data_IF_205891900016
#
_entry.id   IF_205891900016
#
_cell.length_a   1.000
_cell.length_b   1.000
_cell.length_c   1.000
_cell.angle_alpha   90.00
_cell.angle_beta   90.00
_cell.angle_gamma   90.00
#
_symmetry.space_group_name_H-M   'P 1'
#
loop_
_entity.id
_entity.type
_entity.pdbx_description
1 polymer ?
#
# COMPACT_ATOMS: atom_id res chain seq x y z
N UNK A 1 -94.62 31.48 -13.87
CA UNK A 1 -92.99 32.15 -14.57
C UNK A 1 -92.04 32.47 -13.89
N UNK A 2 -91.18 32.03 -13.63
CA UNK A 2 -89.94 31.36 -12.93
C UNK A 2 -88.39 31.52 -13.46
N UNK A 3 -87.91 32.54 -13.31
CA UNK A 3 -86.72 33.12 -13.90
C UNK A 3 -85.49 32.36 -13.17
N UNK A 4 -84.90 31.60 -14.28
CA UNK A 4 -83.20 30.91 -13.77
C UNK A 4 -82.18 32.04 -14.10
N UNK A 5 -81.71 32.85 -13.35
CA UNK A 5 -80.06 33.25 -13.21
C UNK A 5 -79.40 32.09 -13.45
N UNK A 6 -78.57 32.42 -14.89
CA UNK A 6 -77.19 31.65 -15.31
C UNK A 6 -76.19 32.63 -14.25
N UNK A 7 -75.75 32.09 -13.26
CA UNK A 7 -74.24 32.19 -13.13
C UNK A 7 -73.31 32.05 -13.96
N UNK A 8 -72.29 33.18 -14.23
CA UNK A 8 -71.32 33.19 -14.96
C UNK A 8 -70.16 32.59 -14.65
N UNK A 9 -69.76 31.72 -14.70
CA UNK A 9 -68.07 31.29 -14.02
C UNK A 9 -67.25 31.98 -14.89
N UNK A 10 -66.14 32.59 -13.67
CA UNK A 10 -65.37 33.40 -14.03
C UNK A 10 -63.69 32.73 -14.37
N UNK A 11 -62.94 32.95 -15.72
CA UNK A 11 -61.98 31.95 -15.60
C UNK A 11 -61.13 31.97 -15.10
N UNK A 12 -60.72 30.90 -14.43
CA UNK A 12 -58.88 30.77 -13.83
C UNK A 12 -57.91 31.81 -14.79
N UNK A 13 -58.00 32.48 -13.64
CA UNK A 13 -56.33 33.09 -14.48
C UNK A 13 -55.15 32.05 -14.78
N UNK A 14 -54.79 31.76 -15.65
CA UNK A 14 -53.29 31.09 -16.36
C UNK A 14 -52.19 31.92 -15.21
N UNK A 15 -51.49 31.33 -14.57
CA UNK A 15 -50.52 32.28 -13.93
C UNK A 15 -49.38 31.94 -14.84
N UNK A 16 -49.34 33.40 -15.45
CA UNK A 16 -48.25 33.31 -16.11
C UNK A 16 -46.72 32.93 -15.70
N UNK A 17 -46.08 31.67 -15.74
CA UNK A 17 -44.66 31.34 -15.53
C UNK A 17 -43.92 32.34 -16.01
N UNK A 18 -42.89 33.74 -14.98
CA UNK A 18 -42.33 34.49 -15.72
C UNK A 18 -41.37 33.11 -15.93
N UNK A 19 -40.69 34.04 -17.51
CA UNK A 19 -39.85 33.53 -18.30
C UNK A 19 -38.55 33.60 -17.20
N UNK A 20 -37.53 32.74 -17.05
CA UNK A 20 -36.30 32.28 -16.13
C UNK A 20 -35.38 33.12 -16.46
N UNK A 21 -34.53 34.19 -16.27
CA UNK A 21 -33.79 34.60 -16.97
C UNK A 21 -32.72 33.85 -17.55
N UNK A 22 -31.73 34.43 -18.75
CA UNK A 22 -30.78 33.66 -19.05
C UNK A 22 -29.26 33.39 -18.02
N UNK A 23 -29.32 33.97 -17.51
CA UNK A 23 -28.12 34.27 -16.28
C UNK A 23 -28.97 33.44 -15.25
N UNK A 24 -30.54 32.96 -14.58
CA UNK A 24 -30.91 31.72 -13.72
C UNK A 24 -30.65 30.08 -14.56
N UNK A 25 -30.94 29.95 -16.03
CA UNK A 25 -30.56 29.26 -16.86
C UNK A 25 -28.82 28.82 -16.76
N UNK A 26 -27.93 29.92 -16.69
CA UNK A 26 -26.58 29.34 -16.42
C UNK A 26 -26.30 28.38 -15.33
N UNK A 27 -26.61 29.38 -14.23
CA UNK A 27 -26.57 29.22 -13.06
C UNK A 27 -26.79 27.69 -12.88
N UNK A 28 -28.17 27.11 -12.89
CA UNK A 28 -28.42 25.90 -13.00
C UNK A 28 -27.81 25.15 -14.06
N UNK A 29 -27.45 25.16 -14.96
CA UNK A 29 -26.61 24.15 -16.15
C UNK A 29 -24.93 24.46 -14.98
N UNK A 30 -24.94 24.94 -14.70
CA UNK A 30 -23.57 24.90 -13.54
C UNK A 30 -23.56 24.13 -12.74
N UNK A 31 -24.42 24.14 -12.01
CA UNK A 31 -25.30 23.60 -10.85
C UNK A 31 -25.68 22.57 -10.54
N UNK A 32 -26.21 21.64 -12.00
CA UNK A 32 -26.32 20.28 -13.05
C UNK A 32 -24.85 19.77 -13.40
N UNK A 33 -23.94 20.62 -13.45
CA UNK A 33 -22.34 19.84 -14.47
C UNK A 33 -22.03 19.61 -13.17
N UNK A 34 -21.87 20.53 -12.15
CA UNK A 34 -20.77 20.06 -10.40
C UNK A 34 -21.75 19.40 -10.02
N UNK A 35 -22.79 18.94 -10.09
CA UNK A 35 -23.75 17.80 -9.11
C UNK A 35 -23.46 16.84 -9.90
N UNK A 36 -23.33 16.74 -10.96
CA UNK A 36 -23.04 15.28 -12.33
C UNK A 36 -21.26 14.97 -11.67
N UNK A 37 -20.59 15.82 -11.60
CA UNK A 37 -19.52 15.56 -11.56
C UNK A 37 -18.34 15.23 -10.38
N UNK A 38 -19.90 15.99 -9.22
CA UNK A 38 -19.52 15.32 -7.95
C UNK A 38 -19.94 14.03 -7.59
N UNK A 39 -21.20 13.75 -8.02
CA UNK A 39 -21.63 12.03 -8.31
C UNK A 39 -21.14 11.12 -9.12
N UNK A 40 -20.29 11.79 -10.23
CA UNK A 40 -18.32 10.83 -11.24
C UNK A 40 -17.67 10.37 -9.89
N UNK A 41 -17.32 11.48 -9.06
CA UNK A 41 -16.19 11.61 -8.09
C UNK A 41 -16.63 10.50 -7.35
N UNK A 42 -17.86 10.69 -6.31
CA UNK A 42 -18.01 9.52 -5.37
C UNK A 42 -17.70 8.37 -6.10
N UNK A 43 -18.48 8.20 -6.83
CA UNK A 43 -18.74 6.51 -7.34
C UNK A 43 -17.08 5.96 -7.67
N UNK A 44 -16.12 6.90 -8.21
CA UNK A 44 -14.85 6.43 -8.19
C UNK A 44 -14.37 6.26 -7.00
N UNK A 45 -14.84 7.20 -5.74
CA UNK A 45 -14.16 6.39 -4.25
C UNK A 45 -14.89 5.72 -3.63
N UNK A 46 -15.79 5.20 -3.94
CA UNK A 46 -16.77 4.03 -3.34
C UNK A 46 -16.48 2.52 -4.06
N UNK A 47 -15.46 2.71 -5.23
CA UNK A 47 -15.45 1.78 -5.93
C UNK A 47 -14.16 0.74 -4.97
N UNK A 48 -14.23 -0.48 -4.95
CA UNK A 48 -13.26 -1.14 -4.22
C UNK A 48 -11.96 -1.59 -5.80
N UNK A 49 -10.70 -1.15 -5.50
CA UNK A 49 -10.03 -1.64 -6.50
C UNK A 49 -8.79 -2.56 -6.03
N UNK A 50 -8.97 -4.19 -6.31
CA UNK A 50 -7.81 -5.05 -6.40
C UNK A 50 -6.04 -4.30 -6.47
N UNK A 51 -5.80 -3.86 -6.51
CA UNK A 51 -4.17 -3.55 -6.60
C UNK A 51 -3.12 -4.67 -5.82
N UNK A 52 -2.62 -4.79 -6.94
CA UNK A 52 -1.31 -6.13 -6.67
C UNK A 52 0.01 -5.46 -6.33
N UNK A 53 0.71 -6.89 -5.73
CA UNK A 53 2.10 -6.72 -6.35
C UNK A 53 2.83 -8.52 -5.89
N UNK A 54 4.05 -8.84 -6.87
CA UNK A 54 4.77 -9.31 -6.59
C UNK A 54 6.01 -9.28 -6.54
N UNK A 55 6.76 -10.18 -5.79
CA UNK A 55 7.83 -9.45 -5.42
C UNK A 55 8.62 -10.97 -4.64
N UNK A 56 9.74 -10.85 -4.62
CA UNK A 56 11.21 -11.40 -3.69
C UNK A 56 11.38 -10.79 -2.83
N UNK A 57 11.84 -11.56 -1.79
CA UNK A 57 12.15 -11.09 -0.25
C UNK A 57 13.23 -10.90 -0.48
N UNK A 58 14.02 -11.80 -0.93
CA UNK A 58 15.83 -11.52 -1.28
C UNK A 58 16.18 -10.50 -1.80
N UNK A 59 15.55 -10.36 -3.09
CA UNK A 59 15.62 -9.69 -4.17
C UNK A 59 15.50 -8.01 -3.43
N UNK A 60 14.29 -8.13 -3.27
CA UNK A 60 13.96 -6.35 -2.55
C UNK A 60 15.28 -5.96 -1.43
N UNK A 61 15.37 -7.03 -0.30
CA UNK A 61 16.27 -6.96 0.88
C UNK A 61 17.66 -6.50 -0.16
N UNK A 62 18.27 -7.18 -1.03
CA UNK A 62 19.65 -6.42 -1.41
C UNK A 62 19.47 -5.35 -2.03
N UNK A 63 18.15 -4.94 -2.82
CA UNK A 63 18.37 -3.87 -3.25
C UNK A 63 18.31 -2.26 -2.12
N UNK A 64 17.24 -2.76 -0.82
CA UNK A 64 17.44 -2.06 -0.03
C UNK A 64 18.88 -1.92 0.70
N UNK A 65 19.59 -2.96 0.78
CA UNK A 65 20.63 -3.02 1.57
C UNK A 65 21.82 -2.49 0.78
N UNK A 66 21.73 -2.69 -0.22
CA UNK A 66 22.73 -1.78 -1.38
C UNK A 66 22.43 -0.10 -1.53
N UNK A 67 21.31 -0.14 -1.27
CA UNK A 67 21.28 1.66 -0.86
C UNK A 67 21.84 2.37 0.34
N UNK A 68 21.92 1.44 1.49
CA UNK A 68 21.88 1.58 2.83
C UNK A 68 24.06 1.55 2.68
N UNK A 69 24.86 0.84 2.44
CA UNK A 69 25.83 0.88 1.98
C UNK A 69 26.55 2.16 1.05
N UNK A 70 25.80 2.35 -0.12
CA UNK A 70 25.99 3.25 -0.56
C UNK A 70 25.81 5.06 -0.06
N UNK A 71 25.09 4.99 1.12
CA UNK A 71 25.00 5.88 1.45
C UNK A 71 25.46 6.17 3.15
N UNK A 72 26.08 4.88 3.58
CA UNK A 72 27.09 5.10 4.36
C UNK A 72 25.94 4.67 5.81
N UNK A 73 24.80 4.01 5.78
CA UNK A 73 23.74 3.79 6.50
C UNK A 73 24.17 2.38 7.67
N UNK A 74 23.78 2.34 8.63
CA UNK A 74 24.10 1.19 9.04
C UNK A 74 22.87 0.47 9.23
N UNK A 75 22.54 -0.76 8.74
CA UNK A 75 20.76 -1.29 8.77
C UNK A 75 21.16 -2.05 10.37
N UNK A 76 22.05 -2.18 10.78
CA UNK A 76 22.46 -2.63 12.17
C UNK A 76 22.28 -1.78 13.03
N UNK A 77 22.37 -0.88 12.74
CA UNK A 77 22.11 0.01 14.13
C UNK A 77 21.43 0.45 14.82
N UNK A 78 21.53 -0.37 16.57
CA UNK A 78 19.86 -0.68 17.14
C UNK A 78 19.41 0.59 17.36
N UNK A 79 19.64 2.04 17.05
CA UNK A 79 19.24 3.00 17.71
C UNK A 79 18.15 3.64 16.41
N UNK A 80 18.88 3.62 15.13
CA UNK A 80 18.11 4.14 14.17
C UNK A 80 17.27 3.29 13.22
N UNK A 81 15.83 4.12 13.35
CA UNK A 81 15.03 3.94 12.37
C UNK A 81 15.35 4.16 10.76
N UNK A 82 16.03 3.21 9.62
CA UNK A 82 16.28 3.84 8.60
C UNK A 82 15.25 4.24 7.68
N UNK A 83 15.23 5.40 7.41
CA UNK A 83 14.14 6.46 6.73
C UNK A 83 14.53 6.02 5.07
N UNK A 84 13.97 5.33 4.33
CA UNK A 84 13.87 4.72 2.70
C UNK A 84 13.04 5.87 1.86
N UNK A 85 13.40 6.35 1.11
CA UNK A 85 12.90 7.46 -0.09
C UNK A 85 11.76 6.18 -0.58
N UNK A 86 10.79 7.52 -1.46
CA UNK A 86 9.65 6.56 -2.19
C UNK A 86 10.46 6.11 -3.17
N UNK A 87 11.47 6.66 -4.01
CA UNK A 87 11.81 5.91 -5.35
C UNK A 87 12.83 4.64 -4.90
N UNK A 88 13.37 4.49 -3.77
CA UNK A 88 13.96 3.71 -3.05
C UNK A 88 13.34 1.86 -3.13
N UNK A 89 12.26 2.64 -2.57
CA UNK A 89 11.31 1.59 -2.05
C UNK A 89 10.68 1.11 -3.02
N UNK A 90 9.43 1.95 -3.70
CA UNK A 90 9.08 1.63 -4.77
C UNK A 90 10.07 0.54 -6.12
N UNK A 91 11.02 0.81 -6.55
CA UNK A 91 11.55 0.63 -7.17
C UNK A 91 12.31 -0.53 -6.95
N UNK A 92 12.82 -1.22 -5.37
CA UNK A 92 13.19 -2.09 -4.79
C UNK A 92 12.15 -3.25 -5.18
N UNK A 93 10.67 -3.05 -5.50
CA UNK A 93 9.08 -3.97 -5.56
C UNK A 93 8.57 -4.19 -7.16
N UNK A 94 9.33 -3.68 -7.95
CA UNK A 94 9.25 -3.59 -9.23
C UNK A 94 8.72 -2.68 -9.55
N UNK A 95 8.39 -1.38 -9.34
CA UNK A 95 7.29 -0.45 -9.50
C UNK A 95 5.84 -0.91 -9.54
N UNK A 96 5.59 -2.00 -8.89
CA UNK A 96 4.17 -2.46 -8.73
C UNK A 96 2.90 -1.86 -8.54
N UNK A 97 1.74 -1.96 -8.74
CA UNK A 97 0.64 -1.11 -8.51
C UNK A 97 0.36 -0.66 -7.11
N UNK A 98 0.42 -1.96 -6.09
CA UNK A 98 -0.03 -1.70 -4.88
C UNK A 98 0.97 -0.82 -4.20
N UNK A 99 2.51 -1.59 -4.21
CA UNK A 99 3.63 -0.63 -3.57
C UNK A 99 3.60 0.69 -3.86
N UNK A 100 3.42 1.38 -4.87
CA UNK A 100 3.36 2.60 -5.15
C UNK A 100 1.89 3.26 -4.36
N UNK A 101 1.15 2.62 -4.79
CA UNK A 101 -0.48 2.88 -3.91
C UNK A 101 -0.25 3.48 -2.13
N UNK A 102 0.69 2.14 -1.57
CA UNK A 102 0.73 1.99 0.04
C UNK A 102 1.80 2.80 -0.18
N UNK A 103 2.69 3.12 -0.46
CA UNK A 103 4.07 4.06 -0.08
C UNK A 103 3.59 5.34 -0.49
N UNK A 104 3.02 5.68 -1.02
CA UNK A 104 2.21 7.19 -1.70
C UNK A 104 1.17 7.54 -0.51
N UNK A 105 0.51 6.38 0.07
CA UNK A 105 -0.40 6.59 0.91
C UNK A 105 -1.85 7.40 0.26
N UNK A 106 -1.53 6.52 -1.07
CA UNK A 106 -2.97 7.08 -1.96
C UNK A 106 -4.09 6.37 -1.21
N UNK A 107 -4.22 5.54 -1.01
CA UNK A 107 -5.31 4.36 -0.52
C UNK A 107 -4.95 3.94 0.75
N UNK A 108 -6.30 3.48 0.88
CA UNK A 108 -6.63 2.37 2.22
C UNK A 108 -6.70 1.40 2.11
N UNK A 109 -6.32 -0.33 2.17
CA UNK A 109 -6.93 -1.47 2.16
C UNK A 109 -7.19 -1.94 3.57
N UNK A 110 -7.89 -3.17 3.38
CA UNK A 110 -8.88 -3.54 4.31
C UNK A 110 -8.48 -5.09 4.34
N UNK A 111 -8.39 -6.05 2.83
CA UNK A 111 -8.65 -7.34 2.78
C UNK A 111 -7.41 -7.60 2.10
N UNK A 112 -6.90 -8.65 2.44
CA UNK A 112 -5.84 -9.24 1.69
C UNK A 112 -5.72 -10.75 1.27
N UNK A 113 -5.10 -10.72 -0.09
CA UNK A 113 -4.84 -12.13 -0.43
C UNK A 113 -3.34 -12.48 -0.03
N UNK A 114 -2.87 -13.31 0.28
CA UNK A 114 -1.22 -13.48 0.20
C UNK A 114 -1.07 -14.80 0.15
N UNK A 115 0.18 -14.79 -0.75
CA UNK A 115 0.17 -16.40 -1.49
C UNK A 115 1.72 -16.38 -1.20
N UNK A 116 3.07 -16.76 -0.40
CA UNK A 116 4.12 -17.00 -0.51
C UNK A 116 4.56 -18.78 -0.96
N UNK A 117 5.41 -18.22 -1.88
CA UNK A 117 6.61 -19.60 -1.99
C UNK A 117 7.82 -19.56 -1.96
N UNK A 118 7.97 -20.60 -0.49
CA UNK A 118 9.50 -20.76 0.22
C UNK A 118 10.47 -21.62 -0.72
N UNK A 119 11.11 -21.26 -1.43
CA UNK A 119 11.99 -22.52 -1.98
C UNK A 119 13.37 -22.67 -1.22
N UNK A 120 13.81 -24.08 -0.86
CA UNK A 120 14.83 -24.44 0.10
C UNK A 120 15.52 -25.26 -0.66
N UNK A 121 16.72 -25.12 -0.17
CA UNK A 121 18.32 -26.21 -1.28
C UNK A 121 18.34 -26.74 0.35
N UNK A 122 18.98 -28.15 0.14
CA UNK A 122 19.76 -28.80 1.20
C UNK A 122 20.75 -29.37 0.16
N UNK A 123 22.31 -28.44 0.69
CA UNK A 123 23.25 -28.65 0.47
C UNK A 123 23.95 -29.76 0.17
N UNK A 124 23.68 -30.92 1.04
CA UNK A 124 24.15 -32.52 1.73
C UNK A 124 23.31 -33.12 0.23
N UNK A 125 22.23 -33.31 0.03
CA UNK A 125 21.21 -34.31 -1.07
C UNK A 125 20.84 -33.23 -1.97
N UNK A 126 21.63 -32.20 -2.40
CA UNK A 126 21.16 -31.30 -3.96
C UNK A 126 19.82 -31.00 -3.88
N UNK A 127 18.68 -31.20 -2.83
CA UNK A 127 17.27 -30.89 -3.07
C UNK A 127 16.76 -29.91 -2.79
N UNK A 128 15.78 -29.50 -3.91
CA UNK A 128 14.92 -28.28 -3.79
C UNK A 128 13.89 -29.13 -2.88
N UNK A 129 13.17 -28.09 -1.90
CA UNK A 129 12.08 -28.08 -1.84
C UNK A 129 11.03 -26.61 -2.06
N UNK A 130 9.59 -26.47 -1.86
CA UNK A 130 8.76 -25.55 -2.00
C UNK A 130 8.03 -25.64 -0.72
N UNK A 131 7.76 -24.81 0.13
CA UNK A 131 7.03 -24.73 0.92
C UNK A 131 5.74 -23.63 1.27
N UNK A 132 4.77 -23.99 0.54
CA UNK A 132 3.44 -23.07 0.01
C UNK A 132 3.14 -22.73 1.40
N UNK A 133 2.72 -21.21 1.02
CA UNK A 133 2.03 -20.27 2.40
C UNK A 133 0.64 -19.71 1.78
N UNK A 134 -0.30 -20.05 2.50
CA UNK A 134 -1.66 -18.97 1.93
C UNK A 134 -2.32 -18.50 3.04
N UNK A 135 -2.89 -17.20 2.81
CA UNK A 135 -4.10 -16.66 3.98
C UNK A 135 -4.84 -15.62 3.07
N UNK A 136 -5.60 -15.49 4.02
CA UNK A 136 -6.52 -14.77 3.16
C UNK A 136 -7.49 -13.69 4.59
N UNK A 137 -7.03 -12.24 4.71
CA UNK A 137 -6.83 -11.69 6.00
C UNK A 137 -7.88 -10.62 5.85
N UNK A 138 -9.25 -10.55 6.31
CA UNK A 138 -9.82 -9.26 6.68
C UNK A 138 -9.97 -8.39 7.85
N UNK A 139 -10.68 -7.36 7.22
CA UNK A 139 -10.40 -5.87 7.74
C UNK A 139 -9.17 -5.41 8.70
N UNK A 140 -7.81 -6.11 8.05
CA UNK A 140 -7.17 -5.40 8.57
C UNK A 140 -6.26 -4.21 7.88
N UNK A 141 -5.32 -3.75 8.24
CA UNK A 141 -4.20 -2.78 7.38
C UNK A 141 -3.03 -3.44 7.28
N UNK A 142 -2.37 -2.78 5.91
CA UNK A 142 -1.07 -2.93 6.35
C UNK A 142 -0.23 -3.29 7.10
N UNK A 143 -0.03 -2.06 7.74
CA UNK A 143 0.69 -2.06 8.85
C UNK A 143 0.47 -3.44 9.90
N UNK A 144 -1.17 -3.34 10.06
CA UNK A 144 -1.56 -5.05 10.82
C UNK A 144 -0.95 -6.39 10.19
N UNK A 145 -1.01 -6.45 8.93
CA UNK A 145 -0.64 -7.36 8.12
C UNK A 145 0.77 -7.97 8.40
N UNK A 146 1.59 -7.02 8.27
CA UNK A 146 3.22 -6.79 8.67
C UNK A 146 3.19 -7.10 9.60
N UNK A 147 2.91 -6.04 10.92
CA UNK A 147 3.26 -6.34 12.01
C UNK A 147 2.49 -6.76 13.19
N UNK A 148 1.54 -7.43 12.94
CA UNK A 148 0.35 -8.70 13.28
C UNK A 148 -0.56 -7.11 14.09
N UNK A 149 -1.58 -7.82 13.95
CA UNK A 149 -3.12 -7.00 14.75
C UNK A 149 -3.39 -7.76 16.34
N UNK A 150 -3.06 -6.91 17.63
CA UNK A 150 -4.07 -6.99 18.45
C UNK A 150 -5.74 -7.42 18.80
N UNK A 151 -6.14 -7.15 17.71
CA UNK A 151 -7.79 -6.83 17.77
C UNK A 151 -8.02 -7.80 16.59
N UNK A 152 -7.57 -8.05 15.67
CA UNK A 152 -7.32 -9.52 14.63
C UNK A 152 -7.29 -10.91 15.27
N UNK A 153 -8.10 -11.38 15.30
CA UNK A 153 -7.96 -13.22 15.50
C UNK A 153 -8.54 -13.84 14.53
N UNK A 154 -8.09 -14.82 14.15
CA UNK A 154 -7.65 -15.73 13.06
C UNK A 154 -8.68 -17.52 13.58
N UNK A 155 -9.63 -17.68 13.30
CA UNK A 155 -9.63 -18.83 12.65
C UNK A 155 -8.65 -20.06 12.81
N UNK A 156 -8.08 -21.12 13.58
CA UNK A 156 -7.22 -21.94 13.13
C UNK A 156 -7.99 -23.83 13.32
N UNK A 157 -7.40 -24.42 12.48
CA UNK A 157 -7.92 -25.99 12.56
C UNK A 157 -8.07 -26.16 14.36
N UNK A 158 -9.34 -26.57 13.91
CA UNK A 158 -10.12 -27.27 15.47
C UNK A 158 -10.71 -25.95 16.40
N UNK A 159 -11.23 -25.17 15.53
CA UNK A 159 -11.68 -24.07 16.51
C UNK A 159 -11.30 -22.54 17.16
N UNK A 160 -9.80 -22.94 17.48
CA UNK A 160 -9.34 -22.13 18.32
C UNK A 160 -8.80 -20.71 17.54
N UNK A 161 -8.78 -19.51 18.17
CA UNK A 161 -8.65 -18.38 17.53
C UNK A 161 -7.60 -17.70 17.95
N UNK A 162 -6.62 -17.44 17.52
CA UNK A 162 -5.48 -16.93 17.76
C UNK A 162 -5.80 -15.61 16.91
N UNK A 163 -4.71 -14.67 17.68
CA UNK A 163 -4.35 -13.02 17.60
C UNK A 163 -2.99 -13.23 15.97
N UNK A 164 -3.54 -12.65 14.79
CA UNK A 164 -2.33 -12.23 14.12
C UNK A 164 -1.20 -11.99 14.36
N UNK A 165 -0.43 -12.57 14.40
CA UNK A 165 1.00 -12.52 14.84
C UNK A 165 2.06 -11.74 13.62
N UNK A 166 1.70 -11.06 12.61
CA UNK A 166 2.36 -10.61 11.61
C UNK A 166 3.07 -11.47 10.40
N UNK A 167 2.78 -11.17 9.69
CA UNK A 167 3.03 -12.14 8.30
C UNK A 167 4.48 -12.93 8.38
N UNK A 168 5.43 -12.67 9.04
CA UNK A 168 6.68 -13.16 9.02
C UNK A 168 7.02 -13.63 10.06
N UNK A 169 6.03 -13.52 11.51
CA UNK A 169 6.00 -14.75 12.20
C UNK A 169 5.24 -16.17 12.10
N UNK A 170 4.02 -15.74 11.63
CA UNK A 170 3.14 -16.66 10.95
C UNK A 170 3.98 -17.72 9.63
N UNK A 171 4.87 -16.40 9.01
CA UNK A 171 5.31 -17.47 7.61
C UNK A 171 6.24 -18.76 8.46
N UNK A 172 7.41 -18.15 9.74
CA UNK A 172 8.07 -18.62 10.26
C UNK A 172 7.72 -20.08 10.87
N UNK A 173 6.18 -19.65 11.82
CA UNK A 173 5.74 -20.97 12.62
C UNK A 173 5.54 -21.81 11.44
N UNK A 174 4.35 -21.69 10.16
CA UNK A 174 4.25 -22.38 9.15
C UNK A 174 5.30 -22.91 8.54
N UNK A 175 6.95 -22.58 8.74
CA UNK A 175 7.91 -23.53 7.83
C UNK A 175 8.09 -24.44 8.91
N UNK A 176 8.12 -24.37 10.31
CA UNK A 176 8.17 -24.95 12.06
C UNK A 176 7.72 -26.28 11.67
N UNK A 177 6.37 -25.94 11.40
CA UNK A 177 5.40 -26.56 11.40
C UNK A 177 5.76 -27.73 10.01
N UNK A 178 5.92 -27.87 8.74
CA UNK A 178 5.82 -28.74 8.21
C UNK A 178 6.61 -29.78 8.46
N UNK A 179 5.71 -31.03 8.74
CA UNK A 179 5.90 -31.87 9.39
C UNK A 179 6.80 -32.93 8.80
N UNK A 180 6.95 -32.69 7.66
CA UNK A 180 7.48 -34.17 6.69
C UNK A 180 9.08 -34.08 6.39
N UNK A 181 9.78 -33.16 6.69
CA UNK A 181 11.13 -33.36 6.27
C UNK A 181 11.91 -32.38 7.67
N UNK A 182 13.07 -32.99 8.25
CA UNK A 182 14.25 -32.07 8.76
C UNK A 182 14.61 -30.85 8.07
N UNK A 183 13.85 -29.74 8.45
CA UNK A 183 14.43 -28.37 7.53
C UNK A 183 15.02 -27.85 7.64
N UNK A 184 15.77 -28.08 9.43
CA UNK A 184 17.15 -28.06 9.68
C UNK A 184 18.37 -27.75 8.81
N UNK A 185 18.71 -28.82 7.50
CA UNK A 185 19.34 -29.00 6.89
C UNK A 185 19.33 -28.17 5.52
N UNK A 186 17.82 -27.55 4.99
CA UNK A 186 17.93 -26.82 4.07
C UNK A 186 17.96 -25.41 4.51
N UNK A 187 18.89 -24.60 3.80
CA UNK A 187 18.65 -23.18 3.60
C UNK A 187 17.39 -22.66 2.79
N UNK A 188 16.86 -21.54 3.24
CA UNK A 188 16.63 -21.06 1.94
C UNK A 188 17.05 -20.18 1.10
N UNK A 189 16.57 -20.10 -0.27
CA UNK A 189 17.41 -19.30 -1.60
C UNK A 189 16.53 -18.42 -1.93
N UNK A 190 15.15 -18.48 -2.01
CA UNK A 190 13.97 -17.56 -2.66
C UNK A 190 13.01 -17.69 -1.80
N UNK A 191 11.96 -16.77 -2.02
CA UNK A 191 11.03 -16.49 -1.42
C UNK A 191 9.98 -15.38 -2.08
N UNK A 192 9.24 -16.18 -3.07
CA UNK A 192 8.13 -15.57 -3.41
C UNK A 192 7.16 -15.33 -3.30
N UNK A 193 6.78 -13.57 -3.10
CA UNK A 193 5.30 -13.60 -2.38
C UNK A 193 4.56 -12.96 -3.27
N UNK A 194 3.00 -12.93 -3.22
CA UNK A 194 2.17 -12.43 -4.04
C UNK A 194 1.33 -11.84 -3.08
N UNK A 195 1.03 -10.47 -3.49
CA UNK A 195 -0.17 -9.76 -2.17
C UNK A 195 -1.06 -9.19 -2.72
N UNK A 196 -2.42 -9.13 -2.84
CA UNK A 196 -3.30 -8.53 -3.42
C UNK A 196 -4.44 -8.04 -2.21
N UNK A 197 -4.15 -6.91 -2.31
CA UNK A 197 -5.61 -5.90 -1.53
C UNK A 197 -6.48 -5.07 -1.99
N UNK A 198 -7.98 -5.32 -1.46
CA UNK A 198 -9.22 -4.79 -1.69
C UNK A 198 -8.65 -3.51 -0.97
N UNK A 199 -8.59 -2.01 -1.94
CA UNK A 199 -8.24 -1.09 -1.70
C UNK A 199 -9.05 0.32 -2.15
N UNK A 200 -9.39 1.18 -1.45
CA UNK A 200 -9.93 2.71 -1.29
C UNK A 200 -9.14 3.41 -1.62
N UNK A 201 -8.97 4.58 -2.70
CA UNK A 201 -8.66 5.45 -2.54
C UNK A 201 -8.84 6.70 -1.44
N UNK A 202 -8.20 7.51 -0.97
CA UNK A 202 -8.17 8.13 0.38
C UNK A 202 -9.07 9.25 0.07
N UNK A 203 -9.40 10.11 -1.46
CA UNK A 203 -9.40 10.97 -2.11
C UNK A 203 -9.56 11.20 -3.27
N UNK A 204 -10.28 11.94 -4.33
CA UNK A 204 -10.12 11.60 -5.59
C UNK A 204 -8.59 12.62 -5.99
N UNK A 205 -8.21 13.57 -5.28
CA UNK A 205 -6.69 14.15 -5.51
C UNK A 205 -5.75 12.64 -5.13
N UNK A 206 -5.64 12.07 -4.74
CA UNK A 206 -4.81 10.85 -4.40
C UNK A 206 -4.77 9.37 -5.65
N UNK A 207 -6.40 9.61 -6.01
CA UNK A 207 -6.37 8.62 -7.09
C UNK A 207 -6.00 9.54 -8.50
N UNK A 208 -5.99 10.92 -8.51
CA UNK A 208 -5.79 11.31 -10.08
C UNK A 208 -3.79 11.58 -9.75
N UNK A 209 -3.47 11.65 -8.26
CA UNK A 209 -1.95 11.28 -8.25
C UNK A 209 -1.26 9.91 -8.88
N UNK A 210 -2.24 9.16 -8.45
CA UNK A 210 -2.39 7.08 -8.82
C UNK A 210 -1.90 7.04 -10.23
N UNK A 211 -3.00 7.75 -11.27
CA UNK A 211 -3.13 7.71 -12.21
C UNK A 211 -1.95 8.34 -13.35
N UNK A 212 -1.70 9.56 -11.83
CA UNK A 212 -0.31 10.20 -13.23
C UNK A 212 0.79 9.29 -12.65
N UNK A 213 1.07 8.95 -12.02
CA UNK A 213 2.68 8.05 -11.40
C UNK A 213 2.18 6.38 -11.80
N UNK A 214 1.28 6.00 -12.66
CA UNK A 214 1.00 4.90 -13.21
C UNK A 214 1.25 5.57 -14.66
N UNK A 215 1.22 6.35 -15.01
CA UNK A 215 1.59 7.55 -16.13
C UNK A 215 3.20 7.41 -16.70
N UNK A 216 3.74 7.90 -15.42
CA UNK A 216 5.26 7.83 -15.25
C UNK A 216 6.15 6.89 -15.46
N UNK A 217 5.27 5.33 -14.81
CA UNK A 217 5.89 4.51 -15.32
C UNK A 217 5.78 3.61 -16.10
N UNK A 218 4.39 3.55 -16.83
CA UNK A 218 4.70 3.17 -18.13
C UNK A 218 5.81 4.15 -19.27
N UNK A 219 6.11 5.25 -18.87
CA UNK A 219 7.03 5.99 -19.88
C UNK A 219 8.41 5.57 -19.31
N UNK A 220 8.48 4.95 -18.53
CA UNK A 220 9.87 4.33 -17.77
C UNK A 220 10.76 5.41 -16.89
N UNK A 221 10.14 6.62 -16.32
CA UNK A 221 10.55 7.91 -16.08
C UNK A 221 10.29 7.99 -14.47
N UNK A 222 8.83 7.22 -14.23
CA UNK A 222 8.63 6.93 -12.51
C UNK A 222 9.85 7.00 -11.67
N UNK A 223 11.54 6.38 -11.69
CA UNK A 223 11.75 6.26 -10.66
C UNK A 223 12.75 8.01 -10.65
N UNK A 224 13.02 8.00 -11.57
CA UNK A 224 13.62 9.62 -12.09
C UNK A 224 13.07 10.70 -11.29
N UNK A 225 11.55 10.91 -11.73
CA UNK A 225 10.64 11.57 -11.41
C UNK A 225 10.75 11.89 -10.10
N UNK A 226 10.55 10.66 -9.19
CA UNK A 226 10.57 10.81 -7.78
C UNK A 226 12.22 11.10 -7.16
N UNK A 227 13.25 10.53 -7.55
CA UNK A 227 14.55 11.23 -7.74
C UNK A 227 14.39 12.70 -7.42
N UNK A 228 14.01 13.28 -8.56
CA UNK A 228 13.88 14.87 -8.53
C UNK A 228 13.34 15.40 -7.58
N UNK A 229 12.11 14.69 -6.89
CA UNK A 229 11.26 15.07 -6.08
C UNK A 229 11.49 15.44 -4.61
N UNK A 230 12.84 14.15 -4.52
CA UNK A 230 13.82 14.00 -3.09
C UNK A 230 14.53 14.87 -3.00
N UNK A 231 15.24 15.27 -3.92
CA UNK A 231 16.15 16.16 -4.02
C UNK A 231 16.02 17.30 -3.92
N UNK A 232 14.59 18.11 -4.35
CA UNK A 232 13.90 19.21 -4.30
C UNK A 232 13.53 19.15 -2.42
N UNK A 233 13.16 18.23 -1.79
CA UNK A 233 12.82 17.86 -0.01
C UNK A 233 14.20 18.41 0.53
N UNK A 234 15.10 17.61 0.16
CA UNK A 234 16.49 17.96 0.41
C UNK A 234 17.05 19.88 0.29
N UNK A 235 16.71 19.61 -0.87
CA UNK A 235 17.48 21.58 -0.80
C UNK A 235 16.04 22.25 -0.30
N UNK A 236 15.13 21.84 0.24
CA UNK A 236 13.95 22.57 1.53
C UNK A 236 14.47 22.39 2.93
N UNK A 237 15.87 21.39 3.18
CA UNK A 237 15.80 21.45 4.57
C UNK A 237 14.80 20.51 5.24
N UNK A 238 14.34 19.92 4.08
CA UNK A 238 13.17 18.50 4.52
C UNK A 238 13.99 17.70 5.16
N UNK A 239 14.77 17.00 4.20
CA UNK A 239 15.65 15.81 4.22
C UNK A 239 16.96 16.02 4.54
N UNK A 240 18.03 15.75 5.22
CA UNK A 240 19.65 15.66 5.12
C UNK A 240 20.18 15.19 3.87
N UNK A 241 21.08 15.28 4.21
CA UNK A 241 21.90 14.41 2.90
C UNK A 241 22.17 13.15 2.58
N UNK A 242 21.78 12.73 3.87
CA UNK A 242 21.36 10.87 3.92
C UNK A 242 19.94 10.67 4.40
N UNK A 243 19.26 11.71 3.26
CA UNK A 243 17.84 11.11 3.16
C UNK A 243 17.21 11.06 4.45
N UNK A 244 17.59 11.25 5.09
CA UNK A 244 16.55 11.47 6.51
C UNK A 244 16.49 12.76 7.04
N UNK A 245 14.59 12.56 7.65
CA UNK A 245 13.99 14.09 8.20
C UNK A 245 14.45 14.65 9.14
N UNK A 246 14.82 15.84 8.81
CA UNK A 246 15.42 16.94 9.71
C UNK A 246 14.83 17.05 11.07
N UNK A 247 13.76 17.24 10.97
CA UNK A 247 12.89 17.68 11.97
C UNK A 247 12.04 16.49 12.62
N UNK A 248 11.79 16.59 13.96
CA UNK A 248 11.07 15.90 14.86
C UNK A 248 9.32 16.11 15.03
N UNK A 249 9.12 16.84 14.36
CA UNK A 249 7.55 17.95 14.28
C UNK A 249 7.05 17.82 12.78
N UNK A 250 6.15 17.07 12.82
CA UNK A 250 4.94 16.92 11.34
C UNK A 250 6.17 15.83 9.94
N UNK A 251 5.98 14.45 10.69
CA UNK A 251 5.77 13.67 9.71
C UNK A 251 4.45 13.07 9.84
N UNK A 252 3.50 13.82 8.77
CA UNK A 252 2.84 12.68 8.23
C UNK A 252 3.10 11.88 7.23
N UNK A 253 4.03 11.62 6.97
CA UNK A 253 4.23 10.64 6.23
C UNK A 253 5.21 9.14 7.37
N UNK A 254 4.13 7.97 6.88
CA UNK A 254 4.49 7.06 7.77
C UNK A 254 5.45 6.54 8.02
N UNK A 255 6.74 7.02 8.96
CA UNK A 255 7.78 5.90 9.14
C UNK A 255 7.57 4.34 8.60
N UNK A 256 8.23 3.88 7.73
CA UNK A 256 8.19 2.42 7.19
C UNK A 256 8.70 1.75 8.34
N UNK A 257 8.38 1.56 9.29
CA UNK A 257 8.79 0.50 10.37
C UNK A 257 9.03 -0.52 9.44
N UNK A 258 10.87 -0.94 9.55
CA UNK A 258 11.03 -2.03 9.16
C UNK A 258 10.41 -3.72 10.68
N UNK A 259 9.73 -4.20 9.58
CA UNK A 259 9.67 -5.58 10.28
C UNK A 259 11.14 -5.80 11.80
N UNK A 260 10.95 -6.18 12.75
CA UNK A 260 11.65 -6.17 13.66
C UNK A 260 12.97 -7.35 13.57
N UNK A 261 12.84 -8.52 12.76
CA UNK A 261 13.63 -9.87 11.99
C UNK A 261 14.84 -8.96 11.34
N UNK A 262 14.97 -7.78 10.53
CA UNK A 262 16.58 -7.35 10.16
C UNK A 262 17.23 -7.31 11.38
N UNK A 263 16.83 -7.14 12.30
CA UNK A 263 17.52 -7.52 14.12
C UNK A 263 18.36 -8.93 14.31
N UNK A 264 18.06 -9.62 13.66
CA UNK A 264 18.45 -11.15 13.94
C UNK A 264 19.27 -11.39 13.26
N UNK A 265 19.30 -12.18 11.94
CA UNK A 265 20.26 -12.31 10.47
C UNK A 265 21.68 -11.27 10.42
N UNK A 266 21.29 -9.86 10.62
CA UNK A 266 22.52 -8.94 10.38
C UNK A 266 23.74 -8.87 11.10
N UNK A 267 23.28 -9.50 12.49
CA UNK A 267 24.34 -9.62 13.16
C UNK A 267 25.35 -11.09 12.97
N UNK A 268 24.29 -12.02 12.21
CA UNK A 268 24.94 -12.69 11.89
C UNK A 268 25.83 -12.82 10.68
N UNK A 269 25.14 -12.06 9.25
CA UNK A 269 25.55 -11.96 8.46
C UNK A 269 27.64 -11.24 8.08
N UNK A 270 27.14 -9.98 9.32
CA UNK A 270 28.16 -9.20 9.26
C UNK A 270 29.12 -9.83 10.41
N UNK A 271 29.66 -10.49 11.00
CA UNK A 271 30.12 -11.34 12.18
C UNK A 271 30.77 -12.36 11.02
N UNK A 272 30.30 -13.04 9.99
CA UNK A 272 30.51 -13.93 8.88
C UNK A 272 31.81 -13.58 8.05
N UNK A 273 31.63 -11.96 7.65
CA UNK A 273 32.58 -11.51 6.71
C UNK A 273 33.61 -10.81 7.59
N UNK A 274 33.38 -10.26 9.24
CA UNK A 274 34.49 -10.17 9.77
C UNK A 274 36.26 -11.36 9.95
N UNK A 275 34.99 -12.54 10.28
CA UNK A 275 35.47 -14.08 10.19
C UNK A 275 36.44 -14.56 8.96
N UNK A 276 36.34 -14.28 7.80
CA UNK A 276 36.68 -14.11 6.69
C UNK A 276 37.48 -13.20 5.92
N UNK A 277 37.41 -12.03 6.62
CA UNK A 277 38.50 -10.91 6.34
C UNK A 277 39.58 -10.78 7.25
N UNK A 278 39.98 -11.51 7.44
CA UNK A 278 40.84 -11.77 8.76
C UNK A 278 41.80 -13.37 9.10
#
# INVERSE_FOLDING_TARGET
MATKLKKRKIPKAQRSRKPVSQEQQLVTYIEKQEAAEEKRIQAILDKPFILKMDFCIEDVRKDLMNFCVEHGMDPAAKDKTVFFPESVVIDAYNQENLIIALKMQQVTCSDWLIGVDTHLYNYDTEEVITVPYQILLDGMTYGEVTNGSKHAKLERKGGFKTRWQGLEKELNDHYAEYKDRDLRKFKIIRTQVRMAGECYFVNYKMYQEYLFMQGLRSEGVLIEALNQLTKVEVEKGKLDYQLQPISEGLTTIPTNAFSPLLKEQSAAAFNLQKMIAG
#
